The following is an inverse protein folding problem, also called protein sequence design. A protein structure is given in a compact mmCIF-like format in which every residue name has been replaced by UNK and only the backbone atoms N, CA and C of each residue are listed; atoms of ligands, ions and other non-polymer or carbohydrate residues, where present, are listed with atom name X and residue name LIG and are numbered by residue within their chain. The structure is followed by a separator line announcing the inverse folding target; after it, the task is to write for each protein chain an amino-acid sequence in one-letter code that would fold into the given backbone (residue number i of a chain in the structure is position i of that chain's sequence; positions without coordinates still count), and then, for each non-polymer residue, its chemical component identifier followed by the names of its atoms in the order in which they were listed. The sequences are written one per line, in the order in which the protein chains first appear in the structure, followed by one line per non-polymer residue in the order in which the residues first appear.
data_IF_901773930347
#
_entry.id   IF_901773930347
#
_cell.length_a   1.000
_cell.length_b   1.000
_cell.length_c   1.000
_cell.angle_alpha   90.00
_cell.angle_beta   90.00
_cell.angle_gamma   90.00
#
_symmetry.space_group_name_H-M   'P 1'
#
loop_
_entity.id
_entity.type
_entity.pdbx_description
1 polymer ?
#
# COMPACT_ATOMS: atom_id res chain seq x y z
N UNK A 1 3.93 16.24 11.25
CA UNK A 1 3.38 16.34 11.48
C UNK A 1 2.17 14.84 11.78
N UNK A 2 1.26 14.74 13.11
CA UNK A 2 0.48 13.59 12.85
C UNK A 2 -0.83 13.83 12.30
N UNK A 3 -1.01 13.04 11.74
CA UNK A 3 -2.35 12.97 10.74
C UNK A 3 -3.28 12.19 11.53
N UNK A 4 -4.88 12.60 11.38
CA UNK A 4 -5.84 11.48 12.48
C UNK A 4 -6.71 10.54 11.36
N UNK A 5 -6.22 10.75 10.42
CA UNK A 5 -6.54 9.13 9.08
C UNK A 5 -5.80 7.96 9.36
N UNK A 6 -4.54 8.19 9.38
CA UNK A 6 -3.91 7.10 9.11
C UNK A 6 -2.24 7.04 9.91
N UNK A 7 -1.83 6.28 10.55
CA UNK A 7 -0.37 6.22 11.31
C UNK A 7 1.21 6.54 10.25
N UNK A 8 0.52 7.34 9.00
CA UNK A 8 1.52 7.70 7.89
C UNK A 8 2.35 9.12 8.54
N UNK A 9 3.11 9.33 8.36
CA UNK A 9 3.93 11.02 8.90
C UNK A 9 4.56 11.76 7.55
N UNK A 10 4.39 11.34 6.12
CA UNK A 10 4.72 11.51 5.26
C UNK A 10 3.61 12.41 4.42
N UNK A 11 3.21 13.32 3.88
CA UNK A 11 2.31 14.23 3.09
C UNK A 11 2.89 15.16 2.59
N UNK A 12 2.43 15.79 1.97
CA UNK A 12 3.26 17.05 0.55
C UNK A 12 2.05 17.65 1.26
N UNK A 13 2.74 19.18 1.44
CA UNK A 13 1.09 20.46 2.27
C UNK A 13 0.62 20.51 0.96
N UNK A 14 0.64 20.27 -0.49
CA UNK A 14 -0.28 19.71 -1.48
C UNK A 14 -1.61 19.23 -1.06
N UNK A 15 -1.27 18.07 -0.21
CA UNK A 15 -2.67 16.81 -0.18
C UNK A 15 -2.91 16.69 1.14
N UNK A 16 -2.97 17.94 1.88
CA UNK A 16 -3.18 17.79 3.15
C UNK A 16 -4.57 18.79 3.26
N UNK A 17 -5.35 18.31 4.43
CA UNK A 17 -6.89 18.86 4.88
C UNK A 17 -6.50 18.93 6.19
N UNK A 18 -7.01 20.22 6.88
CA UNK A 18 -6.74 20.89 7.94
C UNK A 18 -8.47 20.95 8.35
N UNK A 19 -8.87 20.14 9.64
CA UNK A 19 -10.34 20.04 9.87
C UNK A 19 -10.59 21.32 10.56
N UNK A 20 -11.31 22.51 10.27
CA UNK A 20 -11.82 23.79 10.58
C UNK A 20 -12.25 23.90 12.39
N UNK A 21 -12.90 22.56 12.39
CA UNK A 21 -13.65 22.66 13.86
C UNK A 21 -12.80 21.77 15.28
N UNK A 22 -11.60 20.99 14.91
CA UNK A 22 -10.87 20.15 15.57
C UNK A 22 -9.16 20.11 15.48
N UNK A 23 -8.98 21.12 14.28
CA UNK A 23 -7.67 21.43 13.88
C UNK A 23 -7.00 20.15 13.44
N UNK A 24 -7.56 19.14 13.24
CA UNK A 24 -6.59 17.93 12.63
C UNK A 24 -5.98 17.96 11.55
N UNK A 25 -5.12 17.40 11.11
CA UNK A 25 -5.15 16.92 9.29
C UNK A 25 -5.31 15.45 9.20
N UNK A 26 -5.19 15.65 8.17
CA UNK A 26 -5.76 14.39 7.22
C UNK A 26 -5.38 14.22 5.94
N UNK A 27 -5.00 13.39 5.25
CA UNK A 27 -4.39 13.16 3.85
C UNK A 27 -6.33 12.89 3.19
N UNK A 28 -5.87 14.15 2.02
CA UNK A 28 -6.97 13.95 0.88
C UNK A 28 -6.96 12.44 0.47
N UNK A 29 -6.10 11.80 0.13
CA UNK A 29 -5.76 10.40 -0.68
C UNK A 29 -6.93 9.26 0.80
N UNK A 30 -6.48 9.47 2.04
CA UNK A 30 -7.28 8.94 2.78
C UNK A 30 -8.65 8.79 2.51
N UNK A 31 -8.90 9.85 2.36
CA UNK A 31 -10.68 10.41 2.95
C UNK A 31 -11.29 10.16 1.26
N UNK A 32 -10.48 10.26 0.12
CA UNK A 32 -11.09 10.13 -1.54
C UNK A 32 -10.02 8.91 -1.87
N UNK A 33 -9.99 7.63 -1.74
CA UNK A 33 -9.23 6.90 -2.41
C UNK A 33 -9.03 6.74 -3.72
N UNK A 34 -10.32 7.14 -4.20
CA UNK A 34 -10.92 6.42 -5.54
C UNK A 34 -10.48 8.22 -6.55
N UNK A 35 -10.48 9.27 -5.92
CA UNK A 35 -10.33 10.24 -6.65
C UNK A 35 -8.74 11.35 -7.28
N UNK A 36 -8.41 10.60 -8.24
CA UNK A 36 -7.16 11.08 -8.89
C UNK A 36 -7.09 12.40 -9.17
N UNK A 37 -7.64 13.54 -8.40
CA UNK A 37 -7.11 15.02 -8.77
C UNK A 37 -6.08 15.45 -8.46
N UNK A 38 -5.21 16.06 -8.77
CA UNK A 38 -3.93 16.62 -8.12
C UNK A 38 -3.93 17.69 -7.71
N UNK A 39 -4.84 18.62 -7.43
CA UNK A 39 -5.37 19.26 -7.24
C UNK A 39 -6.56 20.03 -5.75
N UNK A 40 -6.34 20.16 -4.83
CA UNK A 40 -7.29 20.85 -4.42
C UNK A 40 -8.04 21.91 -4.34
N UNK A 41 -9.76 22.48 -4.38
CA UNK A 41 -10.06 23.37 -3.95
C UNK A 41 -9.75 24.58 -3.28
N UNK A 42 -8.91 25.49 -3.20
CA UNK A 42 -9.13 26.77 -2.29
C UNK A 42 -10.12 26.69 -1.60
N UNK A 43 -11.15 27.03 -1.99
CA UNK A 43 -12.66 26.72 -1.34
C UNK A 43 -12.78 25.65 -0.49
N UNK A 44 -12.34 24.67 -0.72
CA UNK A 44 -12.56 22.97 -0.03
C UNK A 44 -11.76 23.21 0.99
N UNK A 45 -10.04 23.76 0.92
CA UNK A 45 -9.07 24.12 2.00
C UNK A 45 -10.01 24.84 3.26
N UNK A 46 -10.59 25.75 2.62
CA UNK A 46 -10.72 26.94 3.79
C UNK A 46 -11.83 26.34 4.55
N UNK A 47 -12.64 25.35 4.39
CA UNK A 47 -13.98 25.39 4.93
C UNK A 47 -14.56 23.28 5.65
N UNK A 48 -13.52 23.14 4.93
CA UNK A 48 -13.80 21.02 4.84
C UNK A 48 -13.80 21.03 6.51
N UNK A 49 -14.38 19.81 6.96
CA UNK A 49 -14.90 19.82 8.33
C UNK A 49 -14.32 17.55 7.84
N UNK A 50 -14.03 17.28 8.88
CA UNK A 50 -13.95 16.10 8.95
C UNK A 50 -15.10 15.12 9.67
N UNK A 51 -15.29 13.88 9.01
CA UNK A 51 -16.36 13.20 9.38
C UNK A 51 -17.05 12.94 10.83
N UNK A 52 -15.76 12.80 11.36
CA UNK A 52 -16.32 12.80 13.09
C UNK A 52 -16.91 14.47 13.01
N UNK A 53 -16.19 15.47 12.98
CA UNK A 53 -16.71 16.93 13.26
C UNK A 53 -18.12 17.42 12.53
N UNK A 54 -18.37 16.41 11.36
CA UNK A 54 -19.33 16.42 10.80
C UNK A 54 -20.93 15.95 11.27
N UNK A 55 -20.80 14.43 12.16
CA UNK A 55 -21.46 14.01 12.47
C UNK A 55 -21.93 14.52 13.93
N UNK A 56 -21.30 15.06 14.48
CA UNK A 56 -21.85 15.59 15.66
C UNK A 56 -22.34 17.30 15.74
N UNK A 57 -22.54 17.98 14.31
CA UNK A 57 -23.03 18.93 14.09
C UNK A 57 -24.55 19.27 14.31
N UNK A 58 -25.07 20.07 14.59
CA UNK A 58 -26.68 20.04 14.72
C UNK A 58 -27.49 19.74 13.33
N UNK A 59 -28.12 18.80 13.10
CA UNK A 59 -28.69 19.03 11.65
C UNK A 59 -29.64 20.89 11.24
N UNK A 60 -28.65 21.50 10.79
CA UNK A 60 -29.59 22.53 10.44
C UNK A 60 -30.64 22.36 9.19
N UNK A 61 -32.22 22.69 9.52
CA UNK A 61 -32.99 22.46 8.47
C UNK A 61 -32.42 23.09 7.63
N UNK A 62 -32.15 21.75 6.10
CA UNK A 62 -32.09 21.88 4.87
C UNK A 62 -33.42 21.35 4.20
N UNK A 63 -34.10 21.93 3.22
CA UNK A 63 -34.83 22.06 2.81
C UNK A 63 -35.15 20.58 1.50
N UNK A 64 -34.82 19.37 1.89
CA UNK A 64 -35.02 18.33 1.41
C UNK A 64 -36.26 17.85 0.92
N UNK A 65 -36.58 18.01 0.06
CA UNK A 65 -37.82 17.66 -0.61
C UNK A 65 -38.07 15.79 -0.68
N UNK A 66 -38.00 15.10 0.50
CA UNK A 66 -38.31 14.14 0.68
C UNK A 66 -39.42 13.37 0.94
N UNK A 67 -40.81 12.60 0.15
CA UNK A 67 -42.38 12.66 1.00
C UNK A 67 -42.28 12.22 2.45
N UNK A 68 -43.02 13.52 3.25
CA UNK A 68 -42.97 12.28 4.43
C UNK A 68 -43.93 11.41 4.88
N UNK A 69 -43.95 10.25 4.91
CA UNK A 69 -44.77 9.21 5.36
C UNK A 69 -45.51 9.34 6.20
N UNK A 70 -46.75 10.31 6.30
CA UNK A 70 -48.04 10.84 6.73
C UNK A 70 -48.86 9.63 7.93
N UNK A 71 -47.79 9.89 8.69
CA UNK A 71 -48.45 8.94 9.97
C UNK A 71 -49.65 9.59 10.65
N UNK A 72 -50.87 8.77 9.71
CA UNK A 72 -52.09 9.25 10.77
C UNK A 72 -51.81 8.38 12.17
N UNK A 73 -52.06 9.20 13.11
CA UNK A 73 -52.81 8.55 14.30
C UNK A 73 -53.84 8.26 14.33
N UNK A 74 -54.59 7.17 15.29
CA UNK A 74 -55.52 6.82 15.98
C UNK A 74 -56.42 6.18 15.40
N UNK A 75 -56.48 4.68 15.08
CA UNK A 75 -57.84 4.25 16.16
C UNK A 75 -57.58 2.78 16.01
N UNK A 76 -56.11 2.48 17.39
CA UNK A 76 -56.41 1.15 18.02
C UNK A 76 -57.54 1.00 18.91
N UNK A 77 -58.79 0.44 18.67
CA UNK A 77 -59.68 0.36 19.54
C UNK A 77 -59.73 -0.87 20.14
N UNK A 78 -59.03 -1.19 21.41
CA UNK A 78 -59.21 -1.77 22.40
C UNK A 78 -60.19 -1.16 23.40
N UNK A 79 -61.50 -2.01 23.12
CA UNK A 79 -62.91 -1.74 24.28
C UNK A 79 -62.81 -2.77 24.70
N UNK A 80 -62.56 -2.82 26.12
CA UNK A 80 -62.69 -3.68 27.00
C UNK A 80 -63.91 -3.48 27.59
N UNK A 81 -64.89 -4.45 27.71
CA UNK A 81 -66.17 -4.80 28.40
C UNK A 81 -66.88 -3.43 29.78
N UNK A 82 -68.40 -2.87 29.26
CA UNK A 82 -68.66 -3.03 29.84
C UNK A 82 -70.40 -3.24 29.70
N UNK A 83 -70.64 -4.03 30.83
CA UNK A 83 -72.27 -4.43 30.60
C UNK A 83 -73.54 -3.70 30.61
N UNK A 84 -74.21 -4.52 29.86
CA UNK A 84 -75.48 -3.55 29.79
C UNK A 84 -76.39 -4.20 29.24
N UNK A 85 -77.36 -5.55 29.53
CA UNK A 85 -78.71 -6.00 28.95
C UNK A 85 -79.23 -6.45 27.32
N UNK A 86 -79.61 -7.77 27.34
CA UNK A 86 -81.04 -8.05 26.66
C UNK A 86 -81.47 -6.94 25.49
N UNK A 87 -81.51 -7.97 24.83
CA UNK A 87 -82.45 -9.14 24.11
C UNK A 87 -81.96 -10.23 23.45
N UNK A 88 -82.41 -10.98 23.69
CA UNK A 88 -82.21 -12.40 22.47
C UNK A 88 -83.91 -12.94 22.75
N UNK A 89 -83.94 -12.25 20.91
CA UNK A 89 -84.95 -13.08 20.35
C UNK A 89 -85.21 -14.86 20.40
N UNK A 90 -85.48 -15.39 21.13
CA UNK A 90 -85.60 -16.95 20.98
C UNK A 90 -86.47 -17.46 19.67
N UNK A 91 -85.10 -17.81 18.75
CA UNK A 91 -85.70 -18.46 17.47
C UNK A 91 -85.60 -20.12 17.48
N UNK A 92 -86.42 -20.75 18.14
CA UNK A 92 -86.66 -22.47 18.03
C UNK A 92 -86.54 -22.54 16.84
N UNK A 93 -85.36 -22.87 16.39
CA UNK A 93 -85.27 -24.10 15.41
C UNK A 93 -84.88 -25.42 15.70
N UNK A 94 -85.72 -26.69 14.87
CA UNK A 94 -85.65 -28.20 15.67
C UNK A 94 -84.40 -28.56 15.25
N UNK A 95 -84.32 -29.41 16.28
CA UNK A 95 -83.00 -30.36 17.07
C UNK A 95 -82.48 -30.99 15.53
N UNK A 96 -82.85 -31.63 14.42
CA UNK A 96 -82.60 -32.04 13.49
C UNK A 96 -82.26 -31.20 12.52
N UNK A 97 -82.37 -29.73 12.35
CA UNK A 97 -82.04 -28.70 11.69
C UNK A 97 -80.60 -28.28 11.63
N UNK A 98 -79.99 -27.95 12.93
CA UNK A 98 -78.80 -27.59 13.75
C UNK A 98 -78.25 -28.85 13.39
N UNK A 99 -77.94 -29.73 13.08
CA UNK A 99 -77.01 -31.06 13.30
C UNK A 99 -76.59 -31.12 11.27
N UNK A 100 -77.40 -30.87 11.04
CA UNK A 100 -77.11 -30.61 9.29
C UNK A 100 -76.30 -29.36 8.93
N UNK A 101 -77.03 -28.25 9.46
CA UNK A 101 -76.11 -27.16 9.60
C UNK A 101 -74.47 -27.16 10.36
N UNK A 102 -74.86 -27.40 10.96
CA UNK A 102 -73.21 -28.15 11.53
C UNK A 102 -72.32 -28.70 10.58
N UNK A 103 -72.61 -29.78 9.80
CA UNK A 103 -72.22 -30.89 9.02
C UNK A 103 -71.98 -30.08 7.90
N UNK A 104 -72.55 -29.46 7.27
CA UNK A 104 -72.58 -28.40 6.01
C UNK A 104 -71.18 -27.26 6.51
N UNK A 105 -71.34 -27.44 7.22
CA UNK A 105 -70.36 -25.74 7.92
C UNK A 105 -68.91 -26.65 8.13
N UNK A 106 -68.71 -27.55 8.73
CA UNK A 106 -67.83 -28.27 8.90
C UNK A 106 -67.22 -28.85 7.73
N UNK A 107 -68.16 -29.27 6.59
CA UNK A 107 -67.90 -29.53 5.20
C UNK A 107 -67.39 -28.36 4.42
N UNK A 108 -67.25 -27.44 4.72
CA UNK A 108 -67.02 -26.12 3.90
C UNK A 108 -65.88 -26.11 4.68
N UNK A 109 -65.21 -25.70 5.55
CA UNK A 109 -64.50 -25.19 6.61
C UNK A 109 -63.38 -26.42 6.26
N UNK A 110 -63.41 -27.74 6.28
CA UNK A 110 -62.57 -28.81 5.61
C UNK A 110 -61.96 -28.87 4.58
N UNK A 111 -62.87 -28.17 3.42
CA UNK A 111 -63.23 -27.91 1.85
C UNK A 111 -61.73 -27.07 1.95
N UNK A 112 -62.13 -25.89 2.51
CA UNK A 112 -61.81 -24.20 2.23
C UNK A 112 -59.89 -24.57 3.30
N UNK A 113 -59.74 -25.26 4.47
CA UNK A 113 -58.77 -25.75 5.21
C UNK A 113 -57.61 -27.00 3.84
N UNK A 114 -58.29 -27.44 3.14
CA UNK A 114 -57.54 -28.70 2.19
C UNK A 114 -57.28 -27.40 0.92
N UNK A 115 -58.11 -27.08 0.57
CA UNK A 115 -57.55 -25.45 -0.60
C UNK A 115 -56.28 -25.14 0.38
N UNK A 116 -56.74 -24.37 1.22
CA UNK A 116 -55.19 -23.30 1.45
C UNK A 116 -54.06 -24.53 1.69
N UNK A 117 -54.36 -25.56 2.43
CA UNK A 117 -53.38 -26.59 2.76
C UNK A 117 -52.60 -27.01 1.23
N UNK A 118 -53.95 -26.97 0.09
CA UNK A 118 -52.89 -27.22 -1.18
C UNK A 118 -52.35 -25.96 -1.50
N UNK A 119 -52.63 -24.62 -1.69
CA UNK A 119 -52.52 -23.67 -2.55
C UNK A 119 -50.72 -23.29 -1.23
N UNK A 120 -50.84 -23.57 -0.05
CA UNK A 120 -49.91 -23.62 1.11
C UNK A 120 -48.68 -24.32 0.23
N UNK A 121 -48.51 -25.33 0.06
CA UNK A 121 -47.94 -26.39 -0.31
C UNK A 121 -47.69 -26.32 -1.74
N UNK A 122 -48.10 -25.78 -2.67
CA UNK A 122 -47.51 -25.23 -4.03
C UNK A 122 -46.44 -24.13 -4.39
N UNK A 123 -47.14 -23.27 -3.15
CA UNK A 123 -46.05 -21.45 -2.72
C UNK A 123 -44.88 -22.37 -1.81
N UNK A 124 -45.16 -23.27 -1.25
CA UNK A 124 -43.70 -23.54 -0.51
C UNK A 124 -42.56 -24.41 -1.26
N UNK A 125 -43.04 -25.35 -2.25
CA UNK A 125 -42.83 -26.18 -3.15
C UNK A 125 -41.70 -25.06 -3.69
N UNK A 126 -41.58 -24.01 -4.58
CA UNK A 126 -40.57 -23.49 -5.31
C UNK A 126 -39.77 -22.44 -4.23
N UNK A 127 -40.24 -22.16 -3.66
CA UNK A 127 -38.90 -21.70 -1.99
C UNK A 127 -38.19 -22.94 -1.30
N UNK A 128 -38.73 -24.22 -1.71
CA UNK A 128 -37.78 -25.07 -0.93
C UNK A 128 -36.93 -25.50 -1.92
N UNK A 129 -37.12 -25.62 -3.23
CA UNK A 129 -35.81 -26.13 -4.17
C UNK A 129 -34.97 -24.61 -4.32
N UNK A 130 -35.52 -23.59 -4.21
CA UNK A 130 -34.57 -21.82 -4.02
C UNK A 130 -33.31 -22.11 -2.93
N UNK A 131 -33.48 -22.47 -1.97
CA UNK A 131 -33.35 -22.87 -0.64
C UNK A 131 -32.20 -23.79 -0.76
N UNK A 132 -32.71 -25.09 -1.82
CA UNK A 132 -31.36 -26.20 -2.08
C UNK A 132 -30.50 -25.39 -2.39
N UNK A 133 -30.68 -24.71 -3.85
CA UNK A 133 -30.38 -24.32 -4.51
C UNK A 133 -29.02 -23.52 -4.33
N UNK A 134 -29.91 -22.65 -3.41
CA UNK A 134 -28.19 -21.53 -2.64
C UNK A 134 -27.94 -22.10 -1.65
N UNK A 135 -28.38 -23.38 -1.10
CA UNK A 135 -27.15 -23.95 -0.39
C UNK A 135 -25.76 -24.79 -1.24
N UNK A 136 -26.46 -25.39 -2.31
CA UNK A 136 -25.42 -25.60 -2.41
C UNK A 136 -24.65 -24.37 -3.73
N UNK A 137 -24.67 -23.29 -3.94
CA UNK A 137 -24.14 -22.38 -4.18
C UNK A 137 -23.13 -21.92 -2.96
N UNK A 138 -23.56 -21.87 -2.35
CA UNK A 138 -22.65 -21.56 -0.59
C UNK A 138 -21.73 -22.73 -0.24
N UNK A 139 -22.12 -23.67 -0.90
CA UNK A 139 -20.64 -25.02 -0.27
C UNK A 139 -19.55 -24.38 -1.37
N UNK A 140 -20.38 -24.03 -2.46
CA UNK A 140 -19.10 -23.62 -3.55
C UNK A 140 -18.34 -22.65 -3.71
N UNK A 141 -19.04 -21.33 -3.02
CA UNK A 141 -18.38 -20.15 -2.54
C UNK A 141 -17.66 -20.60 -1.03
N UNK A 142 -18.05 -21.48 -0.18
CA UNK A 142 -16.65 -22.02 0.80
C UNK A 142 -15.49 -22.82 0.35
N UNK A 143 -15.50 -23.71 -0.48
CA UNK A 143 -14.79 -24.58 -1.20
C UNK A 143 -13.86 -23.36 -1.78
N UNK A 144 -14.02 -22.27 -2.90
CA UNK A 144 -13.52 -21.22 -3.02
C UNK A 144 -12.78 -20.28 -2.32
N UNK A 145 -13.62 -19.92 -1.49
CA UNK A 145 -13.14 -19.23 0.06
C UNK A 145 -11.72 -20.08 0.16
N UNK A 146 -11.44 -20.90 1.07
CA UNK A 146 -10.80 -22.39 1.14
C UNK A 146 -9.79 -21.78 0.44
N UNK A 147 -9.79 -22.21 -1.34
CA UNK A 147 -8.60 -22.07 -2.06
C UNK A 147 -8.38 -20.66 -2.01
N UNK A 148 -8.76 -19.57 -1.87
CA UNK A 148 -8.38 -18.26 -2.17
C UNK A 148 -7.66 -18.31 -0.83
N UNK A 149 -7.75 -18.58 0.25
CA UNK A 149 -6.89 -18.42 1.70
C UNK A 149 -5.46 -19.03 1.37
N UNK A 150 -5.96 -20.38 1.13
CA UNK A 150 -4.27 -21.38 0.66
C UNK A 150 -3.88 -20.35 -0.26
N UNK A 151 -4.46 -19.79 -1.31
CA UNK A 151 -3.38 -19.04 -2.33
C UNK A 151 -2.27 -17.70 -1.78
N UNK A 152 -3.50 -17.05 -0.76
CA UNK A 152 -2.73 -15.96 -0.17
C UNK A 152 -1.98 -15.71 1.02
N UNK A 153 -2.24 -17.26 1.46
CA UNK A 153 -0.71 -18.10 1.96
C UNK A 153 -0.01 -18.06 1.72
N UNK A 154 0.01 -18.90 0.55
CA UNK A 154 1.58 -19.34 -0.59
C UNK A 154 2.30 -17.92 -1.12
N UNK A 155 1.03 -16.77 -0.92
CA UNK A 155 1.82 -15.85 -1.96
C UNK A 155 2.07 -14.89 -0.47
N UNK A 156 1.42 -14.52 1.05
CA UNK A 156 2.50 -13.91 2.05
C UNK A 156 4.04 -14.85 2.47
N UNK A 157 4.08 -16.30 2.59
CA UNK A 157 5.40 -16.86 2.13
C UNK A 157 6.23 -16.34 0.97
N UNK A 158 5.70 -15.76 -0.03
CA UNK A 158 6.56 -15.82 -0.95
C UNK A 158 7.10 -14.05 -0.49
N UNK A 159 6.55 -13.52 -0.07
CA UNK A 159 7.05 -11.95 0.00
C UNK A 159 7.76 -12.37 0.85
N UNK A 160 7.53 -12.95 2.61
CA UNK A 160 8.45 -12.82 3.23
C UNK A 160 9.63 -13.01 2.71
N UNK A 161 9.52 -14.42 1.99
CA UNK A 161 11.14 -14.83 1.54
C UNK A 161 11.66 -13.73 0.55
N UNK A 162 10.71 -12.94 -0.16
CA UNK A 162 11.68 -12.40 -1.23
C UNK A 162 11.84 -11.19 0.21
N UNK A 163 11.35 -11.00 0.96
CA UNK A 163 11.90 -9.46 1.93
C UNK A 163 13.10 -10.36 2.42
N UNK A 164 13.03 -11.15 2.79
CA UNK A 164 14.15 -11.88 3.22
C UNK A 164 15.75 -12.01 2.50
N UNK A 165 15.78 -12.15 1.39
CA UNK A 165 16.44 -11.85 0.38
C UNK A 165 16.86 -10.82 0.25
N UNK A 166 16.08 -9.21 0.38
CA UNK A 166 16.10 -8.14 -0.47
C UNK A 166 17.05 -7.31 0.86
N UNK A 167 16.79 -8.32 2.11
CA UNK A 167 17.53 -7.72 3.65
C UNK A 167 19.07 -8.75 3.01
N UNK A 168 18.95 -9.50 3.13
CA UNK A 168 20.71 -10.29 2.67
C UNK A 168 21.47 -9.29 1.81
N UNK A 169 20.73 -8.76 0.52
CA UNK A 169 20.94 -8.28 -0.56
C UNK A 169 21.50 -6.64 -0.42
N UNK A 170 20.53 -6.03 0.40
CA UNK A 170 20.74 -4.57 1.07
C UNK A 170 22.61 -4.59 1.97
N UNK A 171 22.64 -5.98 2.89
CA UNK A 171 23.26 -5.81 3.63
C UNK A 171 24.78 -6.00 2.62
N UNK A 172 24.68 -7.06 1.93
CA UNK A 172 26.41 -7.31 0.24
C UNK A 172 26.35 -5.95 0.09
N UNK A 173 25.46 -5.37 -0.54
CA UNK A 173 25.51 -4.20 -1.25
C UNK A 173 26.51 -2.85 -0.06
N UNK A 174 25.69 -2.74 1.05
CA UNK A 174 26.47 -2.33 1.94
C UNK A 174 28.48 -2.40 2.43
N UNK A 175 28.25 -3.98 2.82
CA UNK A 175 29.54 -4.29 2.78
C UNK A 175 30.57 -4.32 1.59
N UNK A 176 29.67 -3.95 0.19
CA UNK A 176 31.08 -3.49 -1.17
C UNK A 176 31.20 -2.43 -1.06
N UNK A 177 30.31 -1.48 -0.66
CA UNK A 177 30.28 -0.26 -0.85
C UNK A 177 31.55 0.19 0.11
N UNK A 178 31.60 -0.45 1.15
CA UNK A 178 32.75 -0.69 1.95
C UNK A 178 34.05 -0.76 1.71
N UNK A 179 34.03 -1.81 1.16
CA UNK A 179 35.21 -2.51 0.38
C UNK A 179 35.84 -1.41 -0.65
N UNK A 180 35.18 -1.17 -1.41
CA UNK A 180 34.93 -0.16 -2.67
C UNK A 180 35.83 0.94 -2.02
N UNK A 181 35.04 1.98 -0.97
CA UNK A 181 36.12 3.13 -0.27
C UNK A 181 37.38 2.86 -0.04
N UNK A 182 37.57 1.26 0.71
CA UNK A 182 38.87 1.33 1.46
C UNK A 182 39.70 0.77 0.20
N UNK A 183 39.59 0.61 -1.02
CA UNK A 183 40.16 0.41 -1.85
C UNK A 183 40.48 1.78 -2.37
N UNK A 184 39.84 2.47 -3.05
CA UNK A 184 40.05 3.87 -3.56
C UNK A 184 40.63 4.78 -2.95
N UNK A 185 40.89 4.77 -0.87
CA UNK A 185 42.01 5.08 -0.02
C UNK A 185 43.20 4.89 -0.04
N UNK A 186 42.89 2.92 -0.41
CA UNK A 186 44.88 2.89 -0.45
C UNK A 186 44.94 2.81 -1.93
N UNK A 187 44.60 3.02 -2.86
CA UNK A 187 45.04 3.42 -4.23
C UNK A 187 45.62 5.07 -4.02
N UNK A 188 44.90 5.98 -3.18
CA UNK A 188 45.05 7.01 -3.32
C UNK A 188 46.29 7.57 -2.34
N UNK A 189 46.48 6.63 -1.29
CA UNK A 189 47.63 6.57 -0.31
C UNK A 189 48.93 5.69 -1.02
N UNK A 190 48.89 4.88 -2.04
CA UNK A 190 49.94 4.34 -2.67
C UNK A 190 50.29 5.43 -3.70
N UNK A 191 49.33 6.01 -4.56
CA UNK A 191 49.92 7.02 -5.52
C UNK A 191 50.36 8.33 -4.83
N UNK A 192 50.25 8.62 -3.39
CA UNK A 192 50.64 9.73 -3.23
C UNK A 192 52.09 9.19 -2.34
N UNK A 193 52.32 8.11 -2.06
CA UNK A 193 53.40 7.40 -1.35
C UNK A 193 54.61 7.09 -2.47
N UNK A 194 54.00 6.69 -3.71
CA UNK A 194 54.81 7.22 -4.70
C UNK A 194 55.60 8.06 -5.10
N UNK A 195 54.22 9.45 -5.16
CA UNK A 195 55.20 10.67 -5.88
C UNK A 195 55.99 11.00 -4.64
N UNK A 196 55.44 10.63 -3.38
CA UNK A 196 56.37 11.23 -2.20
C UNK A 196 57.75 10.82 -2.36
N UNK A 197 57.98 9.35 -2.97
CA UNK A 197 58.87 8.71 -3.23
C UNK A 197 59.92 9.26 -4.46
N UNK A 198 59.33 9.59 -5.44
CA UNK A 198 59.62 10.20 -6.36
C UNK A 198 60.11 11.80 -6.42
N UNK A 199 59.61 12.52 -5.50
CA UNK A 199 59.28 13.83 -5.19
C UNK A 199 60.93 14.63 -5.54
N UNK A 200 61.94 14.26 -5.24
CA UNK A 200 63.38 14.45 -5.92
C UNK A 200 64.18 13.96 -6.80
N UNK A 201 63.51 12.93 -7.21
CA UNK A 201 63.99 12.58 -9.01
C UNK A 201 63.70 13.26 -9.93
N UNK A 202 64.52 13.72 -10.92
CA UNK A 202 64.49 14.32 -11.97
C UNK A 202 64.65 13.47 -13.26
N UNK A 203 63.65 13.48 -14.25
CA UNK A 203 63.96 13.11 -15.37
C UNK A 203 64.31 14.00 -16.37
N UNK A 204 65.43 13.21 -16.85
CA UNK A 204 66.22 14.35 -18.30
C UNK A 204 65.43 13.76 -20.04
N UNK A 205 64.97 14.20 -20.69
CA UNK A 205 65.21 13.56 -21.92
C UNK A 205 65.89 13.98 -23.42
N UNK A 206 65.78 13.22 -24.28
CA UNK A 206 66.18 13.87 -25.27
C UNK A 206 68.00 13.34 -25.25
N UNK A 207 68.53 12.82 -24.47
CA UNK A 207 69.58 12.50 -24.14
C UNK A 207 70.08 11.14 -24.96
N UNK A 208 71.00 11.13 -26.00
CA UNK A 208 70.87 9.88 -26.98
C UNK A 208 71.98 9.07 -25.87
N UNK A 209 71.54 7.51 -26.53
CA UNK A 209 72.40 6.44 -25.92
C UNK A 209 73.45 6.28 -26.47
N UNK A 210 74.73 5.96 -26.01
CA UNK A 210 76.49 5.69 -25.67
C UNK A 210 77.05 4.39 -25.29
N UNK A 211 77.20 3.59 -25.73
CA UNK A 211 78.29 2.44 -25.28
C UNK A 211 78.57 3.03 -24.00
N UNK A 212 78.80 2.41 -23.05
CA UNK A 212 80.05 2.72 -22.51
C UNK A 212 80.27 4.44 -22.05
N UNK A 213 79.13 4.79 -21.74
CA UNK A 213 78.75 6.12 -21.40
C UNK A 213 79.14 6.47 -19.82
N UNK A 214 79.49 7.95 -19.79
CA UNK A 214 79.82 8.26 -18.00
C UNK A 214 78.83 9.04 -17.70
N UNK A 215 77.11 8.63 -17.15
CA UNK A 215 76.25 9.17 -16.78
C UNK A 215 76.65 10.78 -15.52
N UNK A 216 77.71 11.05 -15.04
CA UNK A 216 78.19 12.02 -13.95
C UNK A 216 78.71 13.46 -14.68
N UNK A 217 79.35 12.71 -16.10
CA UNK A 217 80.44 13.83 -17.06
C UNK A 217 79.83 14.20 -17.85
N UNK A 218 78.14 13.58 -18.22
CA UNK A 218 76.97 13.79 -18.88
C UNK A 218 76.09 14.60 -18.62
N UNK A 219 75.68 14.72 -16.96
CA UNK A 219 75.32 15.59 -16.82
C UNK A 219 76.07 16.97 -16.11
N UNK A 220 77.15 16.57 -15.67
CA UNK A 220 78.40 17.81 -15.95
C UNK A 220 77.81 18.77 -17.07
N UNK A 221 78.17 18.23 -18.32
CA UNK A 221 78.18 18.96 -19.37
C UNK A 221 76.85 19.48 -19.73
N UNK A 222 76.18 19.25 -18.89
CA UNK A 222 74.25 19.48 -18.90
C UNK A 222 74.31 20.92 -18.29
N UNK A 223 74.84 20.51 -16.78
CA UNK A 223 74.80 22.03 -15.88
C UNK A 223 75.43 22.94 -16.30
N UNK A 224 76.90 22.64 -16.83
CA UNK A 224 77.79 24.17 -17.23
C UNK A 224 77.20 24.95 -18.55
N UNK A 225 76.42 24.37 -19.38
CA UNK A 225 75.65 25.06 -20.46
C UNK A 225 74.34 25.70 -19.58
N UNK A 226 73.57 25.39 -18.66
CA UNK A 226 72.55 25.72 -18.35
C UNK A 226 73.29 27.09 -17.18
N UNK A 227 73.95 27.08 -16.96
CA UNK A 227 74.66 28.26 -15.83
C UNK A 227 74.31 27.90 -14.46
N UNK A 228 74.09 26.56 -14.31
CA UNK A 228 73.49 26.72 -13.05
C UNK A 228 74.49 26.05 -11.61
N UNK A 229 74.63 26.31 -10.83
CA UNK A 229 75.67 26.13 -9.52
C UNK A 229 75.59 24.55 -9.18
N UNK A 230 76.30 23.48 -9.53
CA UNK A 230 75.80 22.42 -9.24
C UNK A 230 76.59 21.67 -8.63
N UNK A 231 76.84 20.40 -7.18
CA UNK A 231 78.33 19.95 -7.16
C UNK A 231 77.50 18.94 -7.32
N UNK A 232 78.48 17.84 -8.39
CA UNK A 232 77.96 16.41 -8.16
C UNK A 232 78.09 15.51 -7.12
N UNK A 233 79.16 15.51 -6.15
CA UNK A 233 79.38 14.99 -4.99
C UNK A 233 78.61 14.93 -3.79
N UNK A 234 77.63 16.23 -3.52
CA UNK A 234 76.84 16.28 -2.55
C UNK A 234 75.26 16.79 -2.85
N UNK A 235 74.82 16.69 -4.39
CA UNK A 235 73.35 16.74 -5.05
C UNK A 235 72.74 15.43 -5.62
N UNK A 236 74.04 14.83 -5.67
CA UNK A 236 73.26 13.46 -6.36
C UNK A 236 73.46 12.21 -5.79
N UNK A 237 72.48 12.03 -5.31
CA UNK A 237 72.54 10.25 -4.52
C UNK A 237 72.71 9.06 -5.42
N UNK A 238 71.87 9.30 -6.58
CA UNK A 238 71.77 8.35 -7.84
C UNK A 238 71.64 8.85 -8.99
N UNK A 239 72.19 8.30 -10.29
CA UNK A 239 71.58 8.17 -11.27
C UNK A 239 71.88 7.25 -12.17
N UNK A 240 70.73 7.07 -13.27
CA UNK A 240 70.63 6.09 -13.96
C UNK A 240 69.72 6.08 -15.45
N UNK A 241 69.96 5.24 -16.46
CA UNK A 241 69.46 5.38 -17.76
C UNK A 241 67.87 4.29 -16.91
N UNK A 242 66.44 5.01 -17.39
CA UNK A 242 65.33 4.63 -17.17
C UNK A 242 65.19 3.37 -18.30
N UNK A 243 64.65 2.13 -17.82
CA UNK A 243 64.91 1.09 -18.89
C UNK A 243 63.47 1.94 -19.74
N UNK A 244 63.77 1.35 -21.21
CA UNK A 244 62.88 1.42 -22.16
C UNK A 244 62.17 1.02 -22.35
N UNK A 245 60.73 0.95 -22.29
CA UNK A 245 59.84 0.00 -22.74
C UNK A 245 59.94 -0.90 -24.14
N UNK A 246 60.23 -2.12 -24.30
CA UNK A 246 60.10 -2.53 -25.49
C UNK A 246 59.31 -2.59 -26.05
N UNK A 247 58.49 -2.30 -27.23
CA UNK A 247 57.45 -2.59 -27.55
C UNK A 247 57.76 -3.99 -28.22
N UNK A 248 56.60 -5.04 -27.94
CA UNK A 248 56.63 -6.12 -27.72
C UNK A 248 56.51 -5.88 -29.40
N UNK A 249 57.23 -6.24 -30.52
CA UNK A 249 57.26 -6.79 -32.17
C UNK A 249 56.42 -7.55 -31.75
N UNK A 250 54.99 -7.57 -31.94
CA UNK A 250 53.63 -8.71 -32.34
C UNK A 250 54.35 -9.56 -33.61
N UNK A 251 54.81 -10.39 -33.26
CA UNK A 251 55.12 -11.30 -34.71
C UNK A 251 53.60 -11.73 -35.25
N UNK A 252 53.25 -11.52 -36.56
CA UNK A 252 51.94 -11.69 -37.36
C UNK A 252 53.04 -12.63 -38.41
#
# INVERSE_FOLDING_TARGET
MKFACCNLTTGVASDCLLCTKCGHNYHFRCLHPTDKRKELSLELKKHWICPECTINQPRTARNDSTPVRVQTNESNVNSRRGAASGIYEDFVLDSADKTSFIVLIRSIISEELASLKGDFKTSMYPIQEELKTFKKEFEIIKVSLDFINSKFDEINKRIECCEGEMNVLTQKCMEIGKLCSSVEEIEFNNNNREQWARKSNVEVYGIPERKNENLISLLQTVFDKTHLQFNINTDIDFITRVASKKKRCEEI
#
